data_IF_447661804596
#
_entry.id   IF_447661804596
#
_cell.length_a   1.000
_cell.length_b   1.000
_cell.length_c   1.000
_cell.angle_alpha   90.00
_cell.angle_beta   90.00
_cell.angle_gamma   90.00
#
_symmetry.space_group_name_H-M   'P 1'
#
loop_
_entity.id
_entity.type
_entity.pdbx_description
1 polymer ?
#
# COMPACT_ATOMS: atom_id res chain seq x y z
N UNK A 1 -16.44 -16.97 20.83
CA UNK A 1 -16.07 -16.05 21.50
C UNK A 1 -14.40 -16.25 21.56
N UNK A 2 -13.45 -15.69 20.72
CA UNK A 2 -12.28 -15.46 20.87
C UNK A 2 -11.65 -14.86 19.71
N UNK A 3 -11.44 -13.09 20.37
CA UNK A 3 -10.58 -12.14 19.78
C UNK A 3 -9.44 -12.76 19.50
N UNK A 4 -9.29 -12.23 17.93
CA UNK A 4 -7.45 -12.73 18.11
C UNK A 4 -7.15 -11.33 17.01
N UNK A 5 -7.54 -10.03 17.66
CA UNK A 5 -6.53 -8.86 17.10
C UNK A 5 -5.60 -9.13 17.25
N UNK A 6 -4.36 -8.97 16.24
CA UNK A 6 -3.32 -9.01 16.04
C UNK A 6 -3.02 -7.08 15.42
N UNK A 7 -2.93 -6.44 16.66
CA UNK A 7 -2.35 -5.37 16.24
C UNK A 7 -0.92 -5.49 16.30
N UNK A 8 -0.39 -4.29 15.34
CA UNK A 8 1.25 -4.05 15.52
C UNK A 8 1.16 -3.12 16.41
N UNK A 9 1.61 -2.78 17.22
CA UNK A 9 1.40 -2.32 18.96
C UNK A 9 1.42 -1.07 18.53
N UNK A 10 0.56 0.17 18.40
CA UNK A 10 0.03 0.77 18.61
C UNK A 10 1.08 1.79 19.68
N UNK A 11 2.24 1.80 19.36
CA UNK A 11 2.79 3.05 19.65
C UNK A 11 2.25 4.05 20.24
N UNK A 12 1.59 4.55 20.51
CA UNK A 12 0.29 5.87 20.40
C UNK A 12 1.53 6.82 19.74
N UNK A 13 1.25 7.17 18.11
CA UNK A 13 1.58 7.86 17.41
C UNK A 13 1.67 7.56 16.03
N UNK A 14 2.74 6.13 15.95
CA UNK A 14 2.97 5.87 14.75
C UNK A 14 1.88 5.27 13.44
N UNK A 15 2.28 5.41 11.98
CA UNK A 15 1.81 5.04 10.90
C UNK A 15 1.24 3.75 11.06
N UNK A 16 0.11 3.52 10.59
CA UNK A 16 0.00 1.75 10.22
C UNK A 16 -0.43 1.65 8.47
N UNK A 17 -0.34 1.14 7.87
CA UNK A 17 -0.41 0.32 6.56
C UNK A 17 -1.99 -0.57 6.28
N UNK A 18 -2.90 -0.04 6.15
CA UNK A 18 -3.85 -0.58 5.45
C UNK A 18 -3.93 -0.87 4.33
N UNK A 19 -4.46 -2.06 3.45
CA UNK A 19 -4.35 -2.57 2.01
C UNK A 19 -5.51 -3.15 1.55
N UNK A 20 -6.05 -2.11 0.04
CA UNK A 20 -7.26 -2.43 -0.34
C UNK A 20 -7.36 -4.30 -1.10
N UNK A 21 -8.74 -5.22 -1.50
CA UNK A 21 -8.53 -6.02 -1.79
C UNK A 21 -7.69 -6.31 -3.22
N UNK A 22 -7.34 -5.09 -4.17
CA UNK A 22 -6.75 -5.37 -4.81
C UNK A 22 -5.18 -6.15 -4.82
N UNK A 23 -4.89 -5.13 -3.77
CA UNK A 23 -2.97 -5.31 -3.45
C UNK A 23 -3.10 -6.32 -2.53
N UNK A 24 -4.06 -6.73 -1.47
CA UNK A 24 -4.01 -7.87 -1.27
C UNK A 24 -3.98 -9.24 -1.67
N UNK A 25 -4.88 -9.76 -3.06
CA UNK A 25 -4.69 -10.67 -3.60
C UNK A 25 -3.52 -10.77 -4.54
N UNK A 26 -2.94 -9.56 -4.77
CA UNK A 26 -1.74 -9.41 -5.38
C UNK A 26 -0.80 -9.90 -4.85
N UNK A 27 -1.01 -9.33 -3.36
CA UNK A 27 0.34 -10.08 -2.54
C UNK A 27 0.54 -11.12 -2.55
N UNK A 28 -0.91 -12.22 -1.88
CA UNK A 28 -0.91 -13.59 -2.35
C UNK A 28 -0.39 -14.50 -3.07
N UNK A 29 -0.62 -13.71 -4.27
CA UNK A 29 0.00 -14.50 -5.52
C UNK A 29 1.58 -14.64 -5.66
N UNK A 30 2.33 -13.41 -5.04
CA UNK A 30 3.56 -13.25 -5.13
C UNK A 30 4.79 -14.54 -4.11
N UNK A 31 5.68 -14.66 -5.20
CA UNK A 31 6.52 -15.52 -4.52
C UNK A 31 7.37 -14.63 -3.16
N UNK A 32 7.94 -15.37 -2.33
CA UNK A 32 8.14 -15.66 -0.80
C UNK A 32 9.29 -14.19 -0.90
N UNK A 33 10.19 -15.00 -2.18
CA UNK A 33 10.97 -13.64 -2.65
C UNK A 33 11.17 -12.39 -2.82
N UNK A 34 9.74 -12.04 -3.59
CA UNK A 34 9.23 -10.43 -4.15
C UNK A 34 8.76 -10.22 -2.74
N UNK A 35 7.92 -11.15 -2.49
CA UNK A 35 7.02 -10.54 -1.15
C UNK A 35 7.54 -9.77 -0.63
N UNK A 36 9.24 -10.17 0.10
CA UNK A 36 9.87 -9.72 1.16
C UNK A 36 10.39 -8.33 1.00
N UNK A 37 10.56 -7.89 -0.30
CA UNK A 37 10.85 -6.76 -1.05
C UNK A 37 9.97 -5.93 -0.97
N UNK A 38 8.62 -6.41 -1.40
CA UNK A 38 6.99 -5.60 -1.07
C UNK A 38 7.15 -5.15 0.72
N UNK A 39 7.67 -5.64 1.96
CA UNK A 39 7.75 -5.39 3.10
C UNK A 39 8.82 -4.57 3.55
N UNK A 40 9.60 -4.81 2.93
CA UNK A 40 11.06 -4.51 2.82
C UNK A 40 10.72 -2.62 2.35
N UNK A 41 10.33 -2.17 1.43
CA UNK A 41 9.93 -0.72 0.67
C UNK A 41 8.60 -0.33 1.96
N UNK A 42 7.57 -1.15 2.07
CA UNK A 42 6.03 -0.59 3.36
C UNK A 42 7.04 -0.65 4.56
N UNK A 43 8.13 -1.36 5.00
CA UNK A 43 8.68 -0.81 6.34
C UNK A 43 9.33 0.62 6.42
N UNK A 44 9.95 0.74 4.87
CA UNK A 44 10.98 2.06 4.36
C UNK A 44 9.39 3.48 4.50
N UNK A 45 8.33 3.15 4.40
CA UNK A 45 7.40 3.93 3.59
C UNK A 45 6.87 4.22 5.43
N UNK A 46 6.05 3.60 6.46
CA UNK A 46 6.16 3.64 7.94
C UNK A 46 7.22 4.26 8.26
N UNK A 47 8.40 4.21 8.11
CA UNK A 47 9.43 4.85 8.31
C UNK A 47 9.78 6.64 8.16
N UNK A 48 9.07 6.80 7.09
CA UNK A 48 8.96 8.19 6.36
C UNK A 48 7.99 8.62 5.58
N UNK A 49 6.41 8.18 6.37
CA UNK A 49 5.30 7.98 5.89
C UNK A 49 4.67 9.52 5.39
N UNK A 50 5.29 10.77 5.26
CA UNK A 50 5.06 12.28 4.91
C UNK A 50 5.98 12.57 4.32
N UNK A 51 7.20 11.91 4.26
CA UNK A 51 8.44 12.62 3.85
C UNK A 51 8.93 11.92 2.49
N UNK A 52 8.71 10.50 2.58
CA UNK A 52 9.38 9.72 1.44
C UNK A 52 8.83 10.23 -0.01
N UNK A 53 9.93 10.20 -0.41
CA UNK A 53 10.34 10.80 -1.90
C UNK A 53 10.76 10.07 -2.93
N UNK A 54 11.07 10.77 -4.24
CA UNK A 54 12.38 10.23 -5.31
C UNK A 54 13.41 9.30 -4.52
N UNK A 55 13.60 8.42 -4.79
CA UNK A 55 13.11 7.51 -6.92
C UNK A 55 11.81 6.22 -5.96
N UNK A 56 11.79 6.72 -4.43
CA UNK A 56 10.98 5.37 -4.09
C UNK A 56 9.69 5.89 -3.77
N UNK A 57 8.93 7.19 -3.78
CA UNK A 57 7.90 7.37 -3.70
C UNK A 57 7.72 8.53 -4.99
N UNK A 58 6.75 9.14 -5.62
CA UNK A 58 6.11 10.32 -6.33
C UNK A 58 4.59 10.78 -6.28
N UNK A 59 4.29 11.87 -5.99
CA UNK A 59 3.14 12.40 -6.03
C UNK A 59 2.61 12.47 -7.45
N UNK A 60 1.12 11.82 -7.46
CA UNK A 60 0.70 11.56 -8.69
C UNK A 60 -0.79 12.53 -8.70
N UNK A 61 -0.64 13.79 -7.75
CA UNK A 61 -2.07 15.01 -7.60
C UNK A 61 -2.58 14.64 -6.63
N UNK A 62 -2.73 15.82 -6.33
CA UNK A 62 -4.23 15.65 -4.94
C UNK A 62 -3.59 14.64 -3.94
N UNK A 63 -3.92 13.75 -3.35
CA UNK A 63 -3.78 13.40 -1.92
C UNK A 63 -3.39 11.67 -2.14
N UNK A 64 -3.05 11.74 -3.90
CA UNK A 64 -2.71 10.31 -4.30
C UNK A 64 -1.02 10.70 -4.36
N UNK A 65 -0.28 9.03 -4.11
CA UNK A 65 1.35 9.05 -4.14
C UNK A 65 1.39 7.77 -4.79
N UNK A 66 2.62 7.32 -5.26
CA UNK A 66 3.18 6.40 -6.09
C UNK A 66 4.22 5.60 -4.99
N UNK A 67 3.87 4.33 -4.69
CA UNK A 67 5.11 3.52 -4.46
C UNK A 67 5.35 3.18 -5.29
N UNK A 68 7.11 3.00 -5.12
CA UNK A 68 7.80 2.51 -6.52
C UNK A 68 8.56 1.57 -6.40
N UNK A 69 8.47 -0.09 -7.02
CA UNK A 69 8.86 -1.30 -6.48
C UNK A 69 9.71 -1.53 -7.81
N UNK A 70 10.80 -2.19 -7.81
CA UNK A 70 11.16 -3.42 -8.94
C UNK A 70 11.19 -4.72 -8.58
N UNK A 71 10.46 -5.69 -9.11
CA UNK A 71 10.27 -7.13 -8.52
C UNK A 71 11.03 -7.91 -9.56
N UNK A 72 11.85 -8.60 -9.58
CA UNK A 72 12.67 -9.25 -10.72
C UNK A 72 12.75 -8.60 -11.97
N UNK A 73 13.01 -7.66 -12.15
CA UNK A 73 13.40 -6.27 -13.05
C UNK A 73 12.31 -5.59 -13.87
N UNK A 74 10.80 -5.69 -13.14
CA UNK A 74 9.71 -5.28 -13.29
C UNK A 74 9.37 -4.12 -12.52
N UNK A 75 9.06 -3.25 -13.14
CA UNK A 75 8.41 -1.75 -12.83
C UNK A 75 7.13 -2.16 -11.82
N UNK A 76 7.57 -1.77 -10.70
CA UNK A 76 5.61 -2.32 -10.44
C UNK A 76 5.64 -0.83 -8.95
N UNK A 77 4.16 -0.77 -9.50
CA UNK A 77 3.91 1.01 -8.97
C UNK A 77 2.18 0.31 -7.83
N UNK A 78 2.44 0.91 -6.81
CA UNK A 78 1.47 0.65 -5.86
C UNK A 78 0.78 2.52 -5.55
N UNK A 79 -0.46 2.70 -6.07
CA UNK A 79 -0.71 4.08 -5.42
C UNK A 79 -1.25 4.13 -4.01
N UNK A 80 -1.28 4.96 -3.39
CA UNK A 80 -1.66 4.94 -1.91
C UNK A 80 -1.83 6.43 -1.62
N UNK A 81 -2.35 6.41 -0.32
CA UNK A 81 -2.89 7.76 0.29
C UNK A 81 -3.07 8.17 1.50
N UNK A 82 -2.76 9.08 2.12
CA UNK A 82 -2.62 9.07 3.68
C UNK A 82 -3.67 9.58 4.02
N UNK A 83 -4.55 8.64 4.80
CA UNK A 83 -5.94 8.86 5.37
C UNK A 83 -5.63 9.53 6.66
N UNK A 84 -6.84 10.00 7.25
CA UNK A 84 -6.56 10.55 8.55
C UNK A 84 -6.69 8.98 9.69
N UNK A 85 -6.10 9.54 11.06
CA UNK A 85 -5.86 8.55 11.73
C UNK A 85 -4.14 8.34 11.61
N UNK A 86 -3.08 8.42 10.92
CA UNK A 86 -2.00 8.27 10.94
C UNK A 86 -2.20 6.78 9.80
N UNK A 87 -2.80 6.64 8.54
CA UNK A 87 -3.21 5.44 8.44
C UNK A 87 -2.57 5.68 6.39
N UNK A 88 -1.56 4.63 6.25
CA UNK A 88 -1.61 5.03 4.83
C UNK A 88 -1.90 3.64 3.83
N UNK A 89 -2.98 4.01 3.12
CA UNK A 89 -4.22 2.68 2.40
C UNK A 89 -3.17 2.78 1.16
N UNK A 90 -3.25 1.34 0.75
CA UNK A 90 -2.48 0.93 -0.30
C UNK A 90 -3.68 0.70 -1.11
N UNK A 91 -3.66 1.23 -2.45
CA UNK A 91 -5.31 1.35 -3.19
C UNK A 91 -5.27 -0.03 -4.37
N UNK A 92 -4.22 0.38 -4.96
CA UNK A 92 -4.21 -0.52 -6.58
C UNK A 92 -2.48 -0.94 -6.63
N UNK A 93 -2.39 -2.39 -7.42
CA UNK A 93 -1.30 -2.29 -8.34
C UNK A 93 -1.44 -2.47 -9.32
N UNK A 94 -0.10 -1.82 -9.80
CA UNK A 94 0.24 -1.89 -11.62
C UNK A 94 1.49 -2.31 -11.79
N UNK A 95 1.63 -2.71 -12.94
CA UNK A 95 3.10 -3.09 -13.56
C UNK A 95 3.13 -1.80 -15.09
N UNK A 96 4.32 -0.86 -14.82
CA UNK A 96 4.74 -0.16 -15.73
C UNK A 96 5.05 -0.59 -16.72
N UNK A 97 4.14 -0.53 -17.94
CA UNK A 97 4.36 -1.23 -19.28
C UNK A 97 4.61 -0.24 -20.02
N UNK A 98 3.82 1.25 -19.98
CA UNK A 98 4.42 2.80 -20.68
C UNK A 98 4.74 3.72 -19.77
N UNK A 99 4.95 4.55 -21.04
CA UNK A 99 5.91 5.95 -19.79
C UNK A 99 4.36 6.51 -19.25
N UNK A 100 3.28 6.66 -19.78
CA UNK A 100 2.53 6.90 -19.17
C UNK A 100 1.04 6.42 -18.86
N UNK A 101 1.14 5.99 -17.62
CA UNK A 101 0.25 4.84 -17.13
C UNK A 101 -1.49 5.52 -17.23
N UNK A 102 -1.83 6.73 -17.81
CA UNK A 102 -3.33 7.73 -17.20
C UNK A 102 -4.59 7.04 -17.14
N UNK A 103 -4.90 5.86 -17.15
CA UNK A 103 -6.00 4.74 -17.06
C UNK A 103 -5.61 4.45 -15.66
N UNK A 104 -4.63 4.18 -14.85
CA UNK A 104 -4.39 3.18 -13.80
C UNK A 104 -3.83 4.31 -13.08
N UNK A 105 -3.39 5.72 -13.25
CA UNK A 105 -3.73 6.83 -12.37
C UNK A 105 -5.31 7.30 -11.86
N UNK A 106 -5.89 7.46 -13.26
CA UNK A 106 -7.65 7.51 -13.08
C UNK A 106 -8.13 6.20 -12.12
N UNK A 107 -7.63 5.13 -12.42
CA UNK A 107 -8.33 4.25 -11.68
C UNK A 107 -8.09 4.04 -10.18
N UNK A 108 -6.88 4.69 -9.72
CA UNK A 108 -6.26 4.86 -8.71
C UNK A 108 -6.93 6.08 -8.08
N UNK A 109 -7.13 7.30 -8.35
CA UNK A 109 -7.97 8.27 -7.73
C UNK A 109 -9.53 7.49 -7.96
N UNK A 110 -10.25 7.18 -8.17
CA UNK A 110 -11.14 6.49 -8.15
C UNK A 110 -11.36 5.47 -7.21
N UNK A 111 -10.30 4.47 -6.74
CA UNK A 111 -10.38 4.06 -5.41
C UNK A 111 -10.03 4.66 -4.38
N UNK A 112 -9.44 5.88 -4.49
CA UNK A 112 -9.03 6.73 -2.90
C UNK A 112 -10.42 7.56 -3.39
N UNK A 113 -11.19 7.92 -3.63
CA UNK A 113 -12.43 8.54 -3.54
C UNK A 113 -13.36 7.72 -2.88
N UNK A 114 -13.51 6.67 -3.29
CA UNK A 114 -14.48 5.55 -3.09
C UNK A 114 -13.78 5.14 -1.50
N UNK A 115 -12.71 4.79 -1.43
CA UNK A 115 -12.10 4.42 -0.12
C UNK A 115 -12.17 5.69 1.17
N UNK A 116 -11.98 7.02 0.70
CA UNK A 116 -12.19 8.43 1.35
C UNK A 116 -13.62 8.78 1.86
N UNK A 117 -14.56 7.92 1.06
CA UNK A 117 -16.59 8.08 1.41
C UNK A 117 -16.87 7.03 2.21
N UNK A 118 -15.93 5.85 2.19
CA UNK A 118 -16.77 4.92 2.93
C UNK A 118 -15.98 4.43 4.18
N UNK A 119 -14.76 5.67 4.69
CA UNK A 119 -14.30 4.49 6.25
C UNK A 119 -14.36 5.52 7.11
N UNK A 120 -14.76 4.78 7.89
CA UNK A 120 -14.12 4.32 9.27
C UNK A 120 -12.65 3.11 8.99
N UNK A 121 -11.99 2.70 9.89
CA UNK A 121 -10.84 2.18 10.11
C UNK A 121 -11.00 0.85 9.37
N UNK A 122 -9.78 0.55 8.46
CA UNK A 122 -9.79 -0.77 7.24
C UNK A 122 -10.45 -1.99 8.06
N UNK A 123 -11.58 -2.69 7.42
CA UNK A 123 -12.23 -4.12 8.44
C UNK A 123 -10.99 -5.71 8.04
N UNK A 124 -10.13 -4.98 7.57
CA UNK A 124 -9.23 -6.53 7.30
C UNK A 124 -7.66 -6.17 7.40
N UNK A 125 -6.93 -6.23 8.07
CA UNK A 125 -5.69 -6.61 8.35
C UNK A 125 -5.15 -7.91 7.58
N UNK A 126 -4.28 -7.81 6.84
CA UNK A 126 -3.67 -8.55 6.22
C UNK A 126 -2.08 -9.18 6.88
N UNK A 127 -2.05 -10.64 7.93
CA UNK A 127 -1.38 -11.35 8.31
C UNK A 127 -0.97 -12.05 7.04
N UNK A 128 0.11 -12.29 6.87
CA UNK A 128 0.41 -13.45 5.91
C UNK A 128 1.20 -14.82 7.20
N UNK A 129 0.33 -15.72 7.08
CA UNK A 129 0.22 -16.92 7.59
C UNK A 129 1.57 -17.34 6.67
N UNK A 130 2.97 -17.53 7.52
CA UNK A 130 4.05 -18.07 7.48
C UNK A 130 3.74 -19.58 7.26
N UNK A 131 3.70 -20.14 5.86
CA UNK A 131 4.06 -21.23 5.66
C UNK A 131 5.30 -21.53 5.46
N UNK A 132 5.46 -22.90 6.07
CA UNK A 132 6.78 -22.98 6.52
C UNK A 132 7.61 -24.14 5.47
#
# INVERSE_FOLDING_TARGET
MQSNAYIVECMDGQYVIEVEPEVRDWLDLLPFRLYRRVEDKADRLLAEPTTLGEPYSRHLGGKLRELRLVLDGDAVRIPYWLAPGRRIVLLTVFRKTRMHETAEIERAHQAQKACEAEHGPAQHTYDRVREA
#
